data_IF_094887397168
#
_entry.id   IF_094887397168
#
_cell.length_a   1.000
_cell.length_b   1.000
_cell.length_c   1.000
_cell.angle_alpha   90.00
_cell.angle_beta   90.00
_cell.angle_gamma   90.00
#
_symmetry.space_group_name_H-M   'P 1'
#
loop_
_entity.id
_entity.type
_entity.pdbx_description
1 polymer ?
#
# COMPACT_ATOMS: atom_id res chain seq x y z
N UNK A 1 37.95 -1.85 12.86
CA UNK A 1 37.97 -0.82 13.73
C UNK A 1 36.82 0.41 13.00
N UNK A 2 36.44 0.50 12.42
CA UNK A 2 35.10 1.42 11.62
C UNK A 2 34.54 2.08 12.87
N UNK A 3 34.71 3.62 12.60
CA UNK A 3 34.02 4.65 13.55
C UNK A 3 32.59 4.56 13.55
N UNK A 4 31.89 4.72 14.19
CA UNK A 4 30.16 4.94 14.43
C UNK A 4 30.65 6.13 14.56
N UNK A 5 30.16 6.54 13.57
CA UNK A 5 29.62 8.06 13.57
C UNK A 5 28.25 8.47 14.30
N UNK A 6 28.35 9.24 15.13
CA UNK A 6 27.01 9.50 15.98
C UNK A 6 25.62 9.59 14.70
N UNK A 7 24.28 9.24 15.20
CA UNK A 7 23.21 9.49 14.54
C UNK A 7 23.60 10.97 14.86
N UNK A 8 23.59 11.41 13.24
CA UNK A 8 22.53 13.05 13.51
C UNK A 8 21.53 13.39 13.90
N UNK A 9 21.02 13.69 14.77
CA UNK A 9 20.38 14.84 15.71
C UNK A 9 19.30 14.80 14.62
N UNK A 10 18.04 14.12 14.05
CA UNK A 10 17.04 13.75 13.73
C UNK A 10 16.36 15.01 13.65
N UNK A 11 15.85 15.91 13.39
CA UNK A 11 14.83 16.91 13.44
C UNK A 11 13.70 16.60 13.50
N UNK A 12 12.69 16.37 13.85
CA UNK A 12 11.10 15.68 13.64
C UNK A 12 10.42 16.28 12.32
N UNK A 13 11.28 17.43 12.02
CA UNK A 13 10.26 18.40 10.95
C UNK A 13 11.06 17.40 9.52
N UNK A 14 12.23 16.61 9.64
CA UNK A 14 12.51 16.41 8.24
C UNK A 14 11.59 14.67 7.72
N UNK A 15 10.51 14.72 8.83
CA UNK A 15 9.41 13.23 8.76
C UNK A 15 7.89 13.90 8.18
N UNK A 16 7.92 15.08 8.46
CA UNK A 16 6.68 15.75 8.28
C UNK A 16 6.55 16.49 7.15
N UNK A 17 5.72 15.71 5.82
CA UNK A 17 4.95 16.50 4.63
C UNK A 17 3.87 16.06 4.26
N UNK A 18 2.87 17.30 3.83
CA UNK A 18 1.41 17.17 3.68
C UNK A 18 1.41 16.42 2.62
N UNK A 19 2.59 16.62 1.60
CA UNK A 19 2.34 16.33 0.19
C UNK A 19 2.83 15.06 -0.28
N UNK A 20 3.71 14.43 0.73
CA UNK A 20 3.77 12.85 -0.12
C UNK A 20 2.88 12.57 -1.21
N UNK A 21 1.64 12.17 -1.29
CA UNK A 21 0.90 11.70 -1.78
C UNK A 21 -0.05 12.91 -2.83
N UNK A 22 0.26 13.75 -3.16
CA UNK A 22 -0.55 15.23 -3.95
C UNK A 22 -0.31 14.46 -5.38
N UNK A 23 1.34 14.41 -5.58
CA UNK A 23 1.45 13.73 -7.20
C UNK A 23 0.70 12.49 -7.41
N UNK A 24 0.71 11.90 -6.83
CA UNK A 24 0.64 10.26 -6.51
C UNK A 24 -1.41 10.31 -6.71
N UNK A 25 -1.88 10.41 -6.06
CA UNK A 25 -3.24 11.21 -5.79
C UNK A 25 -3.78 12.10 -7.68
N UNK A 26 -2.87 13.18 -7.89
CA UNK A 26 -3.36 13.58 -9.05
C UNK A 26 -3.67 12.56 -10.16
N UNK A 27 -1.80 11.86 -10.25
CA UNK A 27 -2.00 10.33 -11.24
C UNK A 27 -3.38 9.47 -10.73
N UNK A 28 -3.87 8.93 -9.73
CA UNK A 28 -4.53 8.09 -9.47
C UNK A 28 -5.96 8.58 -10.21
N UNK A 29 -6.39 10.05 -9.41
CA UNK A 29 -7.50 10.77 -10.08
C UNK A 29 -7.88 10.76 -11.73
N UNK A 30 -6.34 10.86 -12.38
CA UNK A 30 -6.53 11.33 -13.66
C UNK A 30 -6.80 9.61 -14.00
N UNK A 31 -6.42 8.60 -13.53
CA UNK A 31 -6.04 7.26 -13.99
C UNK A 31 -7.43 6.55 -13.95
N UNK A 32 -8.34 6.88 -12.90
CA UNK A 32 -9.79 6.71 -12.68
C UNK A 32 -10.94 7.88 -13.30
N UNK A 33 -10.75 8.82 -13.81
CA UNK A 33 -11.58 9.68 -14.63
C UNK A 33 -11.24 9.04 -16.02
N UNK A 34 -10.19 8.87 -16.14
CA UNK A 34 -9.57 8.14 -17.99
C UNK A 34 -10.41 6.19 -17.81
N UNK A 35 -10.01 5.82 -16.63
CA UNK A 35 -11.03 4.53 -16.81
C UNK A 35 -12.34 4.57 -16.90
N UNK A 36 -12.87 5.61 -15.73
CA UNK A 36 -14.44 5.83 -16.16
C UNK A 36 -15.13 6.30 -17.21
N UNK A 37 -14.72 7.55 -17.96
CA UNK A 37 -14.50 7.19 -19.26
C UNK A 37 -14.28 6.10 -20.56
N UNK A 38 -13.41 5.27 -20.48
CA UNK A 38 -13.43 4.64 -21.44
C UNK A 38 -14.20 3.48 -21.07
N UNK A 39 -14.83 2.95 -19.84
CA UNK A 39 -15.59 2.21 -19.21
C UNK A 39 -17.21 2.51 -20.36
N UNK A 40 -17.41 3.61 -19.66
CA UNK A 40 -18.47 4.34 -20.16
C UNK A 40 -18.65 4.35 -21.45
N UNK A 41 -17.69 5.17 -22.16
CA UNK A 41 -17.14 4.84 -23.84
C UNK A 41 -17.75 3.26 -24.15
N UNK A 42 -17.26 2.70 -23.90
CA UNK A 42 -17.37 0.82 -24.13
C UNK A 42 -19.20 0.34 -23.82
N UNK A 43 -19.59 0.95 -23.26
CA UNK A 43 -20.54 1.05 -22.42
C UNK A 43 -21.96 1.14 -23.17
N UNK A 44 -21.50 2.64 -23.37
CA UNK A 44 -22.45 3.10 -24.57
C UNK A 44 -22.24 2.63 -26.42
N UNK A 45 -20.88 2.43 -26.43
CA UNK A 45 -20.90 1.42 -28.09
C UNK A 45 -21.21 0.73 -27.74
N UNK A 46 -21.20 -0.50 -26.80
CA UNK A 46 -22.15 -2.04 -26.99
C UNK A 46 -23.26 -2.21 -26.52
N UNK A 47 -23.75 -1.65 -25.54
CA UNK A 47 -24.85 -1.66 -25.55
C UNK A 47 -25.67 -0.65 -25.22
N UNK A 48 -26.15 0.37 -25.66
CA UNK A 48 -26.59 1.40 -25.71
C UNK A 48 -26.97 1.86 -27.01
N UNK A 49 -26.00 2.20 -28.02
CA UNK A 49 -25.71 2.12 -29.43
C UNK A 49 -26.24 3.30 -29.70
N UNK A 50 -25.99 5.00 -29.18
CA UNK A 50 -27.15 5.77 -30.03
C UNK A 50 -26.07 6.66 -31.00
N UNK A 51 -27.29 6.85 -31.92
CA UNK A 51 -26.89 7.71 -33.28
C UNK A 51 -25.92 8.42 -33.44
N UNK A 52 -25.33 9.18 -31.89
CA UNK A 52 -24.18 10.48 -31.69
C UNK A 52 -23.25 9.44 -30.95
N UNK A 53 -22.40 9.68 -30.53
CA UNK A 53 -21.44 8.39 -29.00
C UNK A 53 -21.27 9.91 -28.26
N UNK A 54 -20.80 11.25 -29.45
CA UNK A 54 -20.00 12.17 -28.74
C UNK A 54 -21.11 13.10 -27.55
N UNK A 55 -22.72 12.65 -27.94
CA UNK A 55 -23.04 13.61 -27.44
C UNK A 55 -23.67 12.97 -26.23
N UNK A 56 -23.74 11.84 -25.99
CA UNK A 56 -24.35 11.01 -25.14
C UNK A 56 -22.67 10.65 -23.76
N UNK A 57 -21.79 10.57 -24.52
CA UNK A 57 -20.83 10.39 -23.34
C UNK A 57 -20.76 12.02 -22.50
N UNK A 58 -20.82 13.11 -23.29
CA UNK A 58 -20.63 14.72 -22.75
C UNK A 58 -22.09 14.64 -22.33
N UNK A 59 -23.08 14.51 -22.65
CA UNK A 59 -24.40 14.47 -21.39
C UNK A 59 -24.60 13.86 -20.35
N UNK A 60 -23.63 12.36 -20.52
CA UNK A 60 -23.54 11.60 -18.83
C UNK A 60 -22.34 12.11 -17.93
N UNK A 61 -21.09 12.27 -18.85
CA UNK A 61 -20.20 13.59 -17.88
C UNK A 61 -20.91 14.62 -17.21
N UNK A 62 -21.71 15.32 -17.99
CA UNK A 62 -22.42 16.43 -17.25
C UNK A 62 -23.43 15.87 -16.18
N UNK A 63 -23.85 14.73 -16.40
CA UNK A 63 -24.67 14.51 -15.12
C UNK A 63 -23.74 13.83 -14.08
N UNK A 64 -22.43 13.11 -14.72
CA UNK A 64 -21.98 12.64 -13.42
C UNK A 64 -21.07 13.83 -12.85
N UNK A 65 -20.83 15.01 -13.21
CA UNK A 65 -20.57 16.62 -12.48
C UNK A 65 -21.78 17.50 -12.22
N UNK A 66 -22.43 16.37 -10.64
CA UNK A 66 -23.23 17.06 -10.29
C UNK A 66 -22.72 17.74 -9.34
N UNK A 67 -23.01 19.50 -8.68
CA UNK A 67 -22.77 19.64 -7.37
C UNK A 67 -22.89 19.04 -6.51
N UNK A 68 -23.85 18.78 -5.96
CA UNK A 68 -23.94 17.31 -5.33
C UNK A 68 -22.53 15.60 -4.80
N UNK A 69 -22.39 15.91 -5.88
CA UNK A 69 -21.41 14.65 -6.01
C UNK A 69 -19.87 15.32 -5.33
N UNK A 70 -19.84 16.95 -6.29
CA UNK A 70 -18.44 17.84 -5.56
C UNK A 70 -18.55 18.22 -4.06
N UNK A 71 -19.84 18.46 -4.17
CA UNK A 71 -19.99 18.67 -2.22
C UNK A 71 -19.26 17.53 -1.73
N UNK A 72 -19.54 16.37 -1.71
CA UNK A 72 -19.09 15.42 -0.59
C UNK A 72 -17.97 14.87 -1.55
N UNK A 73 -17.38 14.66 -2.73
CA UNK A 73 -15.96 13.75 -3.09
C UNK A 73 -15.27 14.95 -2.39
N UNK A 74 -15.12 16.39 -2.55
CA UNK A 74 -13.84 17.09 -2.92
C UNK A 74 -13.57 17.33 -1.44
N UNK A 75 -14.13 17.52 -0.14
CA UNK A 75 -13.57 17.29 0.99
C UNK A 75 -12.77 15.62 0.81
N UNK A 76 -12.87 14.13 0.75
CA UNK A 76 -12.48 13.26 0.77
C UNK A 76 -11.57 12.97 -0.09
N UNK A 77 -10.99 13.97 -1.42
CA UNK A 77 -10.25 14.03 -2.45
C UNK A 77 -9.15 15.29 -1.62
N UNK A 78 -9.22 15.88 -0.76
CA UNK A 78 -8.32 17.22 0.14
C UNK A 78 -8.26 16.37 0.94
N UNK A 79 -8.63 15.55 1.74
CA UNK A 79 -8.10 14.88 3.33
C UNK A 79 -7.50 13.67 2.70
N UNK A 80 -7.92 12.91 1.66
CA UNK A 80 -6.80 11.31 1.27
C UNK A 80 -5.05 11.68 1.38
N UNK A 81 -4.90 12.91 0.59
CA UNK A 81 -3.45 13.28 0.53
C UNK A 81 -2.87 13.60 2.11
N UNK A 82 -3.70 14.16 2.65
CA UNK A 82 -3.63 14.25 4.05
C UNK A 82 -3.17 13.18 5.33
N UNK A 83 -4.78 12.44 4.99
CA UNK A 83 -4.49 10.58 5.81
C UNK A 83 -3.41 10.17 5.79
N UNK A 84 -2.61 9.96 4.14
CA UNK A 84 -2.05 9.39 4.15
C UNK A 84 -0.77 9.59 4.30
N UNK A 85 -0.07 10.98 4.08
CA UNK A 85 0.73 11.51 4.66
C UNK A 85 1.07 11.48 5.73
N UNK A 86 -0.15 11.42 6.75
CA UNK A 86 0.18 11.65 8.15
C UNK A 86 0.54 10.05 8.70
N UNK A 87 -0.14 9.34 7.77
CA UNK A 87 -0.45 7.45 7.96
C UNK A 87 1.33 7.56 7.87
N UNK A 88 1.94 7.65 6.45
CA UNK A 88 3.14 7.32 5.96
C UNK A 88 4.31 8.04 7.33
N UNK A 89 4.23 8.93 7.67
CA UNK A 89 4.92 9.58 9.04
C UNK A 89 5.01 8.74 10.05
N UNK A 90 3.80 8.81 10.67
CA UNK A 90 3.54 7.49 11.60
C UNK A 90 4.43 6.86 11.49
N UNK A 91 4.54 5.79 10.48
CA UNK A 91 4.90 4.48 10.11
C UNK A 91 6.56 4.44 10.42
N UNK A 92 6.70 5.62 9.75
CA UNK A 92 8.27 6.00 9.46
C UNK A 92 9.31 6.57 10.80
N UNK A 93 8.51 6.85 11.84
CA UNK A 93 8.60 7.19 13.38
C UNK A 93 8.43 5.66 14.42
N UNK A 94 7.82 4.63 13.77
CA UNK A 94 8.02 3.59 14.22
C UNK A 94 9.11 2.94 15.01
N UNK A 95 10.01 2.34 14.21
CA UNK A 95 11.62 2.45 14.83
C UNK A 95 12.01 3.39 15.72
N UNK A 96 11.87 4.80 15.81
CA UNK A 96 12.07 5.89 17.09
C UNK A 96 11.33 5.53 18.23
N UNK A 97 10.29 4.85 18.21
CA UNK A 97 9.34 4.63 19.18
C UNK A 97 9.44 3.49 19.69
N UNK A 98 9.56 2.53 18.98
CA UNK A 98 9.89 1.35 19.27
C UNK A 98 10.57 0.32 18.90
N UNK A 99 11.68 0.16 19.11
CA UNK A 99 12.78 -0.49 17.94
C UNK A 99 12.27 -1.62 17.24
N UNK A 100 12.61 -2.14 15.94
CA UNK A 100 12.00 -3.54 15.47
C UNK A 100 12.58 -4.43 16.86
N UNK A 101 11.63 -5.12 17.06
CA UNK A 101 12.20 -6.46 18.50
C UNK A 101 11.30 -7.61 17.57
N UNK A 102 10.60 -7.48 17.51
CA UNK A 102 9.67 -8.42 17.23
C UNK A 102 9.81 -9.83 16.08
N UNK A 103 10.65 -9.53 15.55
CA UNK A 103 11.06 -10.28 14.23
C UNK A 103 10.94 -11.68 14.55
N UNK A 104 12.16 -11.97 15.60
CA UNK A 104 12.33 -13.55 15.91
C UNK A 104 11.06 -13.97 16.71
N UNK A 105 10.51 -13.55 17.67
CA UNK A 105 9.34 -13.68 18.24
C UNK A 105 8.42 -14.02 17.10
N UNK A 106 7.83 -13.47 16.60
CA UNK A 106 6.80 -13.67 15.80
C UNK A 106 7.12 -14.76 14.55
N UNK A 107 8.11 -14.60 14.52
CA UNK A 107 9.11 -15.91 13.59
C UNK A 107 8.68 -17.52 14.27
N UNK A 108 9.08 -17.16 15.48
CA UNK A 108 8.83 -18.77 16.24
C UNK A 108 7.76 -18.40 16.31
N UNK A 109 6.39 -18.26 16.62
CA UNK A 109 5.10 -17.91 16.78
C UNK A 109 4.74 -18.76 15.79
N UNK A 110 5.15 -18.11 14.11
CA UNK A 110 4.73 -18.97 13.01
C UNK A 110 4.88 -20.10 12.68
N UNK A 111 6.34 -20.53 13.22
CA UNK A 111 6.76 -21.85 12.88
C UNK A 111 6.35 -22.78 13.99
N UNK A 112 5.56 -22.79 15.42
CA UNK A 112 5.03 -23.15 16.13
C UNK A 112 3.42 -23.64 15.65
N UNK A 113 2.64 -22.40 15.28
CA UNK A 113 1.10 -22.64 14.55
C UNK A 113 1.54 -23.74 13.64
N UNK A 114 2.49 -23.49 12.93
CA UNK A 114 2.50 -24.45 11.62
C UNK A 114 3.52 -25.40 11.64
N UNK A 115 3.16 -26.26 13.06
CA UNK A 115 3.79 -27.55 13.13
C UNK A 115 5.31 -27.63 13.22
N UNK A 116 6.09 -27.14 13.60
CA UNK A 116 7.25 -26.73 13.49
C UNK A 116 8.26 -26.24 12.53
N UNK A 117 7.53 -26.02 11.49
CA UNK A 117 8.45 -25.12 10.14
C UNK A 117 7.48 -23.99 9.55
N UNK A 118 8.59 -23.21 8.95
CA UNK A 118 7.73 -22.25 8.83
C UNK A 118 6.40 -22.41 7.75
N UNK A 119 5.33 -21.15 7.79
CA UNK A 119 4.39 -21.79 6.81
C UNK A 119 4.66 -21.24 4.58
N UNK A 120 6.19 -20.76 4.81
CA UNK A 120 6.40 -20.79 3.06
C UNK A 120 6.77 -22.12 3.18
N UNK A 121 7.75 -22.75 3.81
CA UNK A 121 8.18 -23.97 3.77
C UNK A 121 6.75 -25.40 3.12
N UNK A 122 5.89 -25.32 3.70
CA UNK A 122 4.74 -25.93 3.42
C UNK A 122 3.95 -25.19 2.16
N UNK A 123 4.29 -24.04 1.61
CA UNK A 123 3.74 -23.62 0.18
C UNK A 123 4.92 -23.82 -0.75
N UNK A 124 6.28 -23.91 -0.70
CA UNK A 124 7.39 -23.52 -1.45
C UNK A 124 6.79 -24.59 -2.54
N UNK A 125 6.82 -26.10 -2.31
CA UNK A 125 6.29 -27.43 -3.21
C UNK A 125 5.13 -26.98 -4.58
N UNK A 126 4.13 -25.82 -4.00
CA UNK A 126 3.09 -25.19 -4.80
C UNK A 126 3.62 -23.90 -5.62
N UNK A 127 3.95 -23.32 -4.44
CA UNK A 127 4.61 -22.07 -5.16
C UNK A 127 5.57 -21.50 -5.38
N UNK A 128 6.67 -22.46 -5.25
CA UNK A 128 8.13 -22.61 -5.84
C UNK A 128 8.13 -23.03 -7.10
N UNK A 129 7.08 -22.55 -7.75
CA UNK A 129 7.39 -22.45 -9.76
C UNK A 129 7.93 -20.95 -9.91
N UNK A 130 8.09 -20.40 -10.84
CA UNK A 130 9.06 -19.20 -11.54
C UNK A 130 7.73 -18.64 -11.77
N UNK A 131 6.76 -19.36 -12.51
CA UNK A 131 5.54 -18.67 -13.32
C UNK A 131 4.43 -18.85 -12.13
N UNK A 132 3.99 -19.49 -11.10
CA UNK A 132 3.00 -19.24 -9.97
C UNK A 132 3.63 -18.35 -9.00
N UNK A 133 4.94 -17.93 -8.67
CA UNK A 133 5.23 -17.03 -8.14
C UNK A 133 5.02 -15.35 -8.34
N UNK A 134 5.76 -15.71 -10.16
CA UNK A 134 5.33 -14.25 -10.56
C UNK A 134 3.87 -14.10 -10.64
N UNK A 135 3.07 -14.73 -11.01
CA UNK A 135 1.51 -14.52 -11.43
C UNK A 135 1.16 -13.90 -10.03
N UNK A 136 1.73 -14.55 -8.72
CA UNK A 136 1.45 -13.87 -7.95
C UNK A 136 1.81 -12.89 -7.14
N UNK A 137 2.91 -12.56 -7.51
CA UNK A 137 3.65 -11.12 -7.70
C UNK A 137 3.06 -10.20 -8.12
N UNK A 138 2.87 -10.56 -9.56
CA UNK A 138 1.61 -9.44 -10.03
C UNK A 138 0.29 -8.83 -9.71
N UNK A 139 -0.55 -10.26 -9.16
CA UNK A 139 -1.53 -9.63 -8.78
C UNK A 139 -1.76 -9.19 -7.29
N UNK A 140 -0.47 -9.73 -6.31
CA UNK A 140 -0.19 -8.79 -5.31
C UNK A 140 0.20 -7.01 -5.68
N UNK A 141 1.08 -6.83 -6.49
CA UNK A 141 0.68 -5.71 -6.98
C UNK A 141 -0.19 -4.54 -7.23
N UNK A 142 -1.14 -6.00 -7.96
CA UNK A 142 -2.59 -5.27 -8.25
C UNK A 142 -3.23 -4.79 -7.42
N UNK A 143 -3.33 -4.94 -6.01
CA UNK A 143 -4.20 -4.57 -4.94
C UNK A 143 -4.06 -3.01 -4.84
N UNK A 144 -2.64 -2.15 -5.28
CA UNK A 144 -3.30 -0.83 -5.51
C UNK A 144 -3.96 -0.36 -6.18
N UNK A 145 -4.43 -0.63 -8.09
CA UNK A 145 -5.46 -0.57 -8.47
C UNK A 145 -6.60 -0.53 -7.89
N UNK A 146 -7.30 -1.69 -7.32
CA UNK A 146 -8.41 -1.91 -7.02
C UNK A 146 -8.36 -0.97 -5.69
N UNK A 147 -7.70 -1.11 -4.44
CA UNK A 147 -7.59 -0.25 -3.80
C UNK A 147 -7.89 1.59 -3.68
N UNK A 148 -7.48 2.11 -4.97
CA UNK A 148 -8.00 3.58 -5.31
C UNK A 148 -9.24 3.61 -6.11
N UNK A 149 -9.24 2.29 -6.96
CA UNK A 149 -10.60 2.28 -7.76
C UNK A 149 -11.71 2.20 -6.91
N UNK A 150 -11.71 1.15 -5.97
CA UNK A 150 -13.03 1.27 -4.93
C UNK A 150 -12.99 2.24 -4.10
N UNK A 151 -11.77 3.11 -3.53
CA UNK A 151 -11.61 4.14 -2.51
C UNK A 151 -12.43 5.54 -3.59
N UNK A 152 -12.18 5.75 -4.72
CA UNK A 152 -12.54 6.55 -5.82
C UNK A 152 -14.17 6.55 -5.67
N UNK A 153 -14.39 4.77 -6.46
CA UNK A 153 -16.03 4.60 -6.64
C UNK A 153 -16.45 5.18 -5.69
N UNK A 154 -16.27 5.14 -4.31
CA UNK A 154 -17.22 5.58 -2.96
C UNK A 154 -17.45 6.85 -2.87
N UNK A 155 -16.11 7.53 -3.25
CA UNK A 155 -15.92 9.12 -2.94
C UNK A 155 -17.03 9.20 -3.93
N UNK A 156 -17.00 9.15 -5.32
CA UNK A 156 -18.38 9.66 -6.19
C UNK A 156 -20.12 9.31 -5.83
N UNK A 157 -19.70 7.82 -5.15
CA UNK A 157 -20.54 7.16 -5.06
C UNK A 157 -21.96 7.95 -4.55
N UNK A 158 -23.00 8.34 -4.80
CA UNK A 158 -24.57 8.60 -4.28
C UNK A 158 -25.43 7.70 -3.79
N UNK A 159 -25.82 6.18 -4.36
CA UNK A 159 -26.16 6.05 -4.33
C UNK A 159 -27.35 5.18 -2.83
N UNK A 160 -25.48 5.15 -1.69
CA UNK A 160 -26.59 4.88 -0.33
C UNK A 160 -25.29 5.47 0.58
N UNK A 161 -25.61 7.06 1.12
CA UNK A 161 -24.89 7.79 2.14
C UNK A 161 -23.93 7.17 3.05
N UNK A 162 -24.26 6.31 3.57
CA UNK A 162 -24.73 5.19 4.92
C UNK A 162 -23.27 4.60 4.93
N UNK A 163 -23.43 3.67 3.45
CA UNK A 163 -22.27 2.70 3.33
C UNK A 163 -21.22 3.11 3.16
N UNK A 164 -21.33 4.41 2.31
CA UNK A 164 -19.95 5.60 1.87
C UNK A 164 -19.65 5.66 3.29
N UNK A 165 -20.12 6.36 4.38
CA UNK A 165 -19.58 7.22 5.47
C UNK A 165 -18.74 5.28 5.91
N UNK A 166 -19.61 4.13 6.35
CA UNK A 166 -18.87 3.41 7.11
C UNK A 166 -17.73 2.61 6.19
N UNK A 167 -17.45 2.77 4.92
CA UNK A 167 -16.49 2.63 4.28
C UNK A 167 -15.24 3.30 4.37
N UNK A 168 -15.68 4.55 4.27
CA UNK A 168 -14.46 5.89 4.62
C UNK A 168 -14.33 5.71 6.47
N UNK A 169 -14.88 5.39 7.68
CA UNK A 169 -14.79 4.94 8.70
C UNK A 169 -13.87 3.46 8.91
N UNK A 170 -14.55 2.63 8.42
CA UNK A 170 -13.53 1.18 8.01
C UNK A 170 -12.42 1.53 7.84
N UNK A 171 -11.80 2.29 6.78
CA UNK A 171 -10.65 2.34 6.02
C UNK A 171 -10.03 3.26 7.21
N UNK A 172 -10.21 4.41 7.83
CA UNK A 172 -9.34 5.27 8.81
C UNK A 172 -8.98 4.28 9.88
N UNK A 173 -9.97 3.63 10.33
CA UNK A 173 -9.74 2.56 11.32
C UNK A 173 -8.56 1.65 11.19
N UNK A 174 -9.07 0.98 9.75
CA UNK A 174 -8.18 -0.10 9.74
C UNK A 174 -7.04 -0.17 9.64
N UNK A 175 -6.51 1.20 9.17
CA UNK A 175 -5.19 1.99 8.35
C UNK A 175 -4.65 2.43 10.41
N UNK A 176 -5.02 3.06 10.78
CA UNK A 176 -4.93 3.69 12.15
C UNK A 176 -4.20 2.82 13.25
N UNK A 177 -5.49 1.66 13.23
CA UNK A 177 -5.42 0.48 14.08
C UNK A 177 -4.49 -0.27 14.12
N UNK A 178 -4.55 -0.79 12.30
CA UNK A 178 -3.70 -2.13 12.12
C UNK A 178 -1.92 -1.53 11.78
N UNK A 179 -2.11 -0.42 11.19
CA UNK A 179 -1.15 0.11 10.34
C UNK A 179 -0.28 1.08 11.47
N UNK A 180 -1.15 1.78 12.45
CA UNK A 180 -0.01 2.52 13.16
C UNK A 180 0.06 1.94 14.77
N UNK A 181 -1.04 1.44 14.88
CA UNK A 181 -1.64 1.17 16.98
C UNK A 181 -0.86 -0.09 16.56
N UNK A 182 -1.12 -1.17 15.87
CA UNK A 182 -0.45 -2.65 16.33
C UNK A 182 0.80 -2.56 15.41
N UNK A 183 0.91 -2.18 14.30
CA UNK A 183 2.60 -1.71 13.99
C UNK A 183 3.58 -1.46 14.45
N UNK A 184 3.28 -0.68 15.44
CA UNK A 184 4.34 0.05 16.31
C UNK A 184 4.51 -0.91 17.89
N UNK A 185 2.99 -1.63 17.94
CA UNK A 185 3.13 -2.79 19.38
C UNK A 185 4.04 -4.03 19.04
N UNK A 186 3.90 -3.98 17.52
CA UNK A 186 4.25 -5.50 17.43
C UNK A 186 5.61 -5.14 16.39
N UNK A 187 6.49 -3.93 16.11
CA UNK A 187 7.31 -3.23 15.92
C UNK A 187 8.15 -4.77 15.16
N UNK A 188 7.98 -5.33 14.08
CA UNK A 188 8.60 -5.84 13.10
C UNK A 188 9.22 -5.45 11.57
N UNK A 189 10.06 -6.14 11.17
CA UNK A 189 10.70 -5.44 10.10
C UNK A 189 10.14 -6.23 9.12
N UNK A 190 9.87 -7.84 9.02
CA UNK A 190 9.37 -8.75 8.09
C UNK A 190 10.66 -9.58 8.02
N UNK A 191 10.43 -11.14 7.19
CA UNK A 191 11.26 -12.04 6.82
C UNK A 191 12.01 -11.30 5.65
N UNK A 192 12.00 -10.53 4.65
CA UNK A 192 12.93 -10.03 3.71
C UNK A 192 14.10 -8.98 4.30
N UNK A 193 13.62 -8.31 5.73
CA UNK A 193 14.52 -7.96 6.12
C UNK A 193 15.38 -8.94 7.25
N UNK A 194 14.95 -9.78 7.42
CA UNK A 194 15.44 -10.43 8.94
C UNK A 194 16.98 -10.55 9.36
N UNK A 195 17.69 -11.39 7.79
CA UNK A 195 19.39 -11.39 8.37
C UNK A 195 19.66 -9.67 8.16
N UNK A 196 19.39 -8.77 8.25
CA UNK A 196 19.92 -7.16 8.10
C UNK A 196 20.04 -6.71 9.26
N UNK A 197 18.67 -7.17 10.09
CA UNK A 197 18.31 -7.01 11.81
C UNK A 197 19.12 -7.39 12.66
N UNK A 198 19.07 -8.74 12.05
CA UNK A 198 19.68 -9.97 12.99
C UNK A 198 20.36 -10.89 12.53
N UNK A 199 22.17 -10.21 12.36
CA UNK A 199 22.91 -10.56 11.55
C UNK A 199 23.67 -11.89 12.22
N UNK A 200 23.42 -11.80 13.07
CA UNK A 200 23.60 -13.27 13.80
C UNK A 200 23.35 -14.77 14.48
N UNK A 201 22.15 -13.96 14.24
CA UNK A 201 20.98 -15.11 14.06
C UNK A 201 20.73 -15.74 13.15
N UNK A 202 20.66 -17.42 12.99
CA UNK A 202 20.31 -18.20 12.04
C UNK A 202 19.01 -17.66 11.04
N UNK A 203 18.50 -17.34 9.91
CA UNK A 203 18.05 -16.96 8.84
C UNK A 203 17.23 -17.48 8.96
N UNK A 204 15.60 -17.52 9.14
CA UNK A 204 14.98 -18.95 8.72
C UNK A 204 14.70 -19.00 7.03
N UNK A 205 14.20 -17.34 6.36
CA UNK A 205 13.92 -17.21 5.23
C UNK A 205 14.87 -17.05 4.09
N UNK A 206 16.43 -17.40 4.17
CA UNK A 206 17.52 -17.40 3.58
C UNK A 206 17.12 -17.69 2.22
N UNK A 207 16.66 -19.25 2.61
CA UNK A 207 16.51 -19.84 1.26
C UNK A 207 15.36 -19.41 0.39
N UNK A 208 14.05 -18.75 0.87
CA UNK A 208 12.99 -18.44 0.18
C UNK A 208 13.83 -17.45 -0.30
N UNK A 209 14.63 -16.00 0.70
CA UNK A 209 15.06 -15.06 0.12
C UNK A 209 15.77 -15.22 -1.22
N UNK A 210 16.60 -16.54 -1.51
CA UNK A 210 17.44 -16.76 -2.52
C UNK A 210 16.53 -16.90 -3.39
N UNK A 211 15.48 -18.15 -3.40
CA UNK A 211 14.73 -18.08 -4.52
C UNK A 211 13.51 -16.62 -4.85
N UNK A 212 13.42 -15.76 -4.22
CA UNK A 212 12.52 -15.06 -4.88
C UNK A 212 13.86 -14.10 -5.17
N UNK A 213 14.62 -13.74 -5.33
CA UNK A 213 15.51 -13.38 -5.85
C UNK A 213 16.19 -13.85 -7.39
N UNK A 214 16.51 -14.63 -7.50
CA UNK A 214 16.37 -16.08 -8.41
C UNK A 214 15.06 -15.73 -9.46
N UNK A 215 14.24 -15.89 -9.52
CA UNK A 215 12.84 -15.57 -9.81
C UNK A 215 12.72 -14.42 -10.16
N UNK A 216 13.26 -13.27 -9.87
CA UNK A 216 13.15 -11.85 -10.18
C UNK A 216 11.64 -11.17 -10.32
N UNK A 217 10.66 -11.58 -8.43
CA UNK A 217 9.38 -10.72 -8.61
C UNK A 217 9.55 -9.37 -8.60
N UNK A 218 8.20 -9.11 -9.30
CA UNK A 218 7.92 -7.49 -9.32
C UNK A 218 8.30 -6.95 -7.70
N UNK A 219 8.41 -7.42 -6.58
CA UNK A 219 8.58 -6.73 -5.84
C UNK A 219 9.73 -6.27 -4.56
N UNK A 220 10.74 -7.36 -5.22
CA UNK A 220 12.33 -6.84 -5.46
C UNK A 220 12.76 -4.83 -5.07
N UNK A 221 12.32 -4.63 -5.90
CA UNK A 221 12.66 -2.84 -6.01
C UNK A 221 12.04 -2.42 -4.27
N UNK A 222 10.44 -2.85 -4.55
CA UNK A 222 10.22 -1.72 -3.26
C UNK A 222 10.87 -2.43 -2.00
N UNK A 223 11.13 -3.71 -2.13
CA UNK A 223 12.04 -4.15 -0.92
C UNK A 223 13.19 -3.02 -0.27
N UNK A 224 13.95 -2.51 -1.35
CA UNK A 224 15.25 -2.08 -1.52
C UNK A 224 14.76 -1.00 -1.46
N UNK A 225 13.73 -0.12 -2.46
CA UNK A 225 13.36 0.85 -1.79
C UNK A 225 13.05 1.37 -0.29
N UNK A 226 12.53 0.44 0.69
CA UNK A 226 11.97 0.48 1.51
C UNK A 226 13.59 0.49 3.21
N UNK A 227 13.98 -0.61 2.62
CA UNK A 227 15.41 -1.01 3.41
C UNK A 227 16.25 0.86 3.03
N UNK A 228 16.63 1.37 1.99
CA UNK A 228 16.90 2.68 1.72
C UNK A 228 16.35 3.77 2.22
N UNK A 229 14.81 3.65 2.53
CA UNK A 229 14.72 4.53 3.33
C UNK A 229 14.48 4.86 4.33
N UNK A 230 14.57 3.80 5.33
CA UNK A 230 14.83 3.32 6.56
C UNK A 230 16.11 3.45 6.96
N UNK A 231 17.20 3.03 6.74
CA UNK A 231 18.67 3.14 6.36
C UNK A 231 19.30 4.56 6.85
N UNK A 232 18.71 5.50 5.54
CA UNK A 232 18.52 7.02 5.29
C UNK A 232 18.10 8.16 6.24
N UNK A 233 16.90 7.75 7.23
CA UNK A 233 16.22 8.01 8.18
C UNK A 233 15.48 9.21 7.15
N UNK A 234 14.95 8.37 6.19
CA UNK A 234 14.24 9.08 5.10
C UNK A 234 12.55 9.00 4.83
N UNK A 235 11.87 10.39 5.17
CA UNK A 235 10.33 10.07 4.76
C UNK A 235 10.12 10.18 3.43
N UNK A 236 9.49 8.70 3.01
CA UNK A 236 9.45 8.79 1.11
C UNK A 236 7.83 8.39 1.13
N UNK A 237 7.54 8.87 -0.21
CA UNK A 237 6.25 8.23 -0.67
C UNK A 237 6.44 6.77 -0.25
N UNK A 238 5.14 6.25 0.38
CA UNK A 238 5.27 5.01 0.41
C UNK A 238 6.12 3.75 1.73
N UNK A 239 6.73 4.70 2.01
CA UNK A 239 8.07 4.32 2.62
C UNK A 239 7.86 3.81 4.33
N UNK A 240 6.46 3.62 4.86
CA UNK A 240 5.94 3.69 5.86
C UNK A 240 5.00 2.41 5.69
#
# INVERSE_FOLDING_TARGET
MAGITPPRVVTPTAYFTTSYYSTTLHYATGFFIFTLVIYRAIYVMTVERPERLTRAILRDLHGYVSWERALFALPLLMLTPLFFSLFTTAKNMIPLINPFSWDSTLSEWDRMLHFGRHPWEWLQPVLGMAGITLFISFFYKMWFFIKFSVMYWQMFSLKNPSWREDFFVALLLTWIINGVILATLLSSVGPCYYSLLLPDSVDPYAALMSYLRETQIFDLPAQEYLWAAYTNNASLPFSG
#
